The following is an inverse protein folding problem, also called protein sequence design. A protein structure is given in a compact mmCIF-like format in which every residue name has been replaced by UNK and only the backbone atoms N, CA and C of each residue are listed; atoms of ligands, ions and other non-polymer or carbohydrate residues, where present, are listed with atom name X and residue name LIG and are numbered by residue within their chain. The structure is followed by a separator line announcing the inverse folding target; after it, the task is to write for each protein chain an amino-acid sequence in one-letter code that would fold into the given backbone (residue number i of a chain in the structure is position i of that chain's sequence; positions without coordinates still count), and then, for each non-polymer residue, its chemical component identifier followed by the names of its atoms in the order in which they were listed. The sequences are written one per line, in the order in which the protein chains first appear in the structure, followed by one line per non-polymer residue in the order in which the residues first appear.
data_IF_870684065991
#
_entry.id   IF_870684065991
#
_cell.length_a   1.000
_cell.length_b   1.000
_cell.length_c   1.000
_cell.angle_alpha   90.00
_cell.angle_beta   90.00
_cell.angle_gamma   90.00
#
_symmetry.space_group_name_H-M   'P 1'
#
loop_
_entity.id
_entity.type
_entity.pdbx_description
1 polymer ?
#
# COMPACT_ATOMS: atom_id res chain seq x y z
N UNK A 1 4.08 25.65 10.83
CA UNK A 1 2.87 25.21 11.83
C UNK A 1 2.09 26.31 12.28
N UNK A 2 2.78 27.74 11.74
CA UNK A 2 1.92 29.40 11.94
C UNK A 2 0.95 29.43 10.79
N UNK A 3 -0.10 28.48 10.39
CA UNK A 3 -1.19 28.59 9.57
C UNK A 3 -2.09 27.61 9.99
N UNK A 4 -1.97 27.39 11.49
CA UNK A 4 -3.41 26.90 12.50
C UNK A 4 -3.02 25.15 12.64
N UNK A 5 -2.05 25.01 12.12
CA UNK A 5 -1.44 23.72 12.33
C UNK A 5 -0.97 23.29 14.01
N UNK A 6 -0.52 24.84 14.50
CA UNK A 6 -0.13 24.58 15.99
C UNK A 6 -1.43 24.83 16.87
N UNK A 7 -2.48 24.73 16.33
CA UNK A 7 -3.55 24.64 17.10
C UNK A 7 -4.06 22.99 17.20
N UNK A 8 -3.78 22.19 16.26
CA UNK A 8 -3.99 21.21 15.91
C UNK A 8 -4.10 20.10 16.98
N UNK A 9 -5.13 18.76 17.34
CA UNK A 9 -5.44 18.22 18.18
C UNK A 9 -5.08 16.84 17.69
N UNK A 10 -4.58 16.74 16.27
CA UNK A 10 -5.14 15.50 15.34
C UNK A 10 -4.43 16.06 13.60
N UNK A 11 -3.52 15.20 13.48
CA UNK A 11 -3.09 15.16 12.29
C UNK A 11 -2.31 13.75 11.78
N UNK A 12 -2.97 13.80 10.45
CA UNK A 12 -3.00 12.36 9.57
C UNK A 12 -2.11 12.73 7.82
N UNK A 13 -0.81 11.79 8.34
CA UNK A 13 -0.33 11.87 7.13
C UNK A 13 -0.49 11.15 6.18
N UNK A 14 -1.20 11.62 4.95
CA UNK A 14 -1.10 10.26 4.16
C UNK A 14 -0.91 10.65 2.68
N UNK A 15 -0.66 9.78 1.66
CA UNK A 15 -0.75 10.27 0.20
C UNK A 15 -0.70 8.56 -0.19
N UNK A 16 -1.31 8.46 -1.76
CA UNK A 16 -1.30 7.42 -2.32
C UNK A 16 0.25 7.04 -3.91
N UNK A 17 0.22 5.74 -3.63
CA UNK A 17 1.59 5.47 -4.78
C UNK A 17 2.37 6.12 -4.35
N UNK A 18 3.60 6.35 -4.61
CA UNK A 18 4.70 7.10 -4.36
C UNK A 18 4.66 8.05 -3.51
N UNK A 19 3.47 9.20 -3.27
CA UNK A 19 3.13 9.85 -2.05
C UNK A 19 3.00 9.01 -0.63
N UNK A 20 2.32 8.04 -0.72
CA UNK A 20 2.03 7.04 0.41
C UNK A 20 3.61 6.37 0.91
N UNK A 21 4.38 5.54 -0.24
CA UNK A 21 5.48 5.42 0.17
C UNK A 21 6.33 6.72 0.92
N UNK A 22 6.02 7.92 0.51
CA UNK A 22 6.87 9.36 1.18
C UNK A 22 6.12 9.45 2.41
N UNK A 23 5.27 9.13 2.44
CA UNK A 23 4.15 9.55 3.76
C UNK A 23 4.84 8.15 4.92
N UNK A 24 4.81 6.98 5.15
CA UNK A 24 5.38 5.93 5.29
C UNK A 24 7.05 6.56 5.77
N UNK A 25 8.10 6.87 5.00
CA UNK A 25 9.49 7.24 4.88
C UNK A 25 9.42 8.67 6.15
N UNK A 26 8.55 9.33 6.37
CA UNK A 26 8.32 10.89 6.87
C UNK A 26 7.57 10.78 7.96
N UNK A 27 6.85 9.36 8.20
CA UNK A 27 5.57 9.44 9.07
C UNK A 27 6.11 9.99 10.74
N UNK A 28 7.94 9.42 11.05
CA UNK A 28 7.74 9.53 12.29
C UNK A 28 8.48 11.16 12.35
N UNK A 29 8.92 11.35 11.24
CA UNK A 29 9.37 12.74 11.32
C UNK A 29 8.57 13.62 11.21
N UNK A 30 7.41 13.11 10.88
CA UNK A 30 6.02 14.43 10.93
C UNK A 30 5.13 14.52 12.20
N UNK A 31 5.65 13.19 12.80
CA UNK A 31 4.90 13.23 14.15
C UNK A 31 5.32 13.86 15.44
N UNK A 32 7.41 13.90 14.91
CA UNK A 32 7.81 14.50 16.12
C UNK A 32 7.84 16.04 15.83
N UNK A 33 7.17 16.49 14.84
CA UNK A 33 6.88 18.31 14.37
C UNK A 33 5.81 18.74 15.53
N UNK A 34 5.02 17.51 15.91
CA UNK A 34 4.09 18.31 16.87
C UNK A 34 4.60 17.79 18.44
N UNK A 35 3.01 18.32 19.65
CA UNK A 35 4.03 18.49 20.76
C UNK A 35 3.24 16.92 20.82
N UNK A 36 3.52 16.16 22.33
CA UNK A 36 3.19 14.70 22.35
C UNK A 36 1.48 14.88 22.73
N UNK A 37 1.23 15.74 23.72
CA UNK A 37 -0.53 15.55 23.09
C UNK A 37 -1.77 15.86 21.62
N UNK A 38 -0.72 15.69 20.75
CA UNK A 38 -1.35 16.28 19.60
C UNK A 38 -1.31 14.21 19.16
N UNK A 39 -2.68 13.94 18.61
CA UNK A 39 -2.72 12.50 18.11
C UNK A 39 -2.42 12.30 16.67
N UNK A 40 -1.21 11.82 16.34
CA UNK A 40 -0.53 12.37 15.06
C UNK A 40 -0.60 10.25 14.68
N UNK A 41 -1.14 10.38 13.47
CA UNK A 41 -0.97 8.59 13.05
C UNK A 41 -0.77 8.93 11.38
N UNK A 42 -0.57 8.12 10.70
CA UNK A 42 -0.45 8.29 9.18
C UNK A 42 -0.98 6.77 8.56
N UNK A 43 -1.08 6.84 7.21
CA UNK A 43 -2.28 6.60 6.34
C UNK A 43 -1.67 6.23 4.98
N UNK A 44 -1.28 4.87 4.75
CA UNK A 44 -0.62 4.39 3.54
C UNK A 44 -1.51 4.16 2.27
N UNK A 45 -1.69 4.68 1.45
CA UNK A 45 -2.78 4.18 0.43
C UNK A 45 -2.20 3.75 -0.83
N UNK A 46 -2.06 2.33 -1.22
CA UNK A 46 -1.12 1.45 -2.66
C UNK A 46 -0.10 2.08 -3.08
N UNK A 47 0.45 2.07 -1.28
CA UNK A 47 2.08 2.08 -1.42
C UNK A 47 3.07 0.97 -1.16
N UNK A 48 2.58 0.23 -0.36
CA UNK A 48 2.93 -1.20 -0.31
C UNK A 48 3.70 -1.75 -1.74
N UNK A 49 4.56 -1.69 -2.45
CA UNK A 49 5.35 -2.09 -3.23
C UNK A 49 5.97 -3.44 -2.43
N UNK A 50 5.84 -4.31 -3.30
CA UNK A 50 6.37 -5.78 -2.95
C UNK A 50 7.79 -5.66 -4.03
N UNK A 51 8.63 -6.20 -3.33
CA UNK A 51 10.10 -6.89 -3.94
C UNK A 51 9.90 -7.95 -4.60
N UNK A 52 9.63 -8.37 -5.57
CA UNK A 52 9.34 -9.17 -6.20
C UNK A 52 9.67 -9.77 -8.01
N UNK A 53 9.83 -10.48 -8.33
CA UNK A 53 10.21 -10.97 -9.82
C UNK A 53 9.18 -10.53 -10.54
N UNK A 54 9.49 -10.62 -11.74
CA UNK A 54 8.46 -10.20 -12.97
C UNK A 54 8.75 -11.57 -13.79
N UNK A 55 7.53 -11.79 -14.74
CA UNK A 55 7.25 -12.78 -15.33
C UNK A 55 8.44 -13.39 -16.28
N UNK A 56 9.63 -12.79 -16.47
CA UNK A 56 11.11 -13.14 -16.81
C UNK A 56 11.67 -13.72 -15.92
N UNK A 57 11.64 -13.33 -14.60
CA UNK A 57 13.04 -13.82 -13.64
C UNK A 57 13.51 -12.64 -12.88
N UNK A 58 13.42 -11.50 -13.61
CA UNK A 58 13.82 -9.79 -13.62
C UNK A 58 13.07 -8.89 -11.99
N UNK A 59 14.09 -8.75 -11.56
CA UNK A 59 13.82 -7.41 -10.47
C UNK A 59 13.50 -6.01 -10.73
N UNK A 60 12.62 -5.41 -11.84
CA UNK A 60 12.37 -4.16 -12.62
C UNK A 60 12.30 -3.22 -11.12
N UNK A 61 11.12 -3.89 -10.59
CA UNK A 61 11.25 -2.34 -9.63
C UNK A 61 12.16 -2.39 -8.78
N UNK A 62 12.70 -3.39 -8.20
CA UNK A 62 14.20 -3.18 -7.34
C UNK A 62 15.12 -2.16 -8.28
N UNK A 63 15.07 -2.73 -9.35
CA UNK A 63 16.41 -1.78 -10.37
C UNK A 63 15.89 -0.26 -10.52
N UNK A 64 14.29 -0.13 -10.53
CA UNK A 64 13.79 1.70 -10.22
C UNK A 64 13.94 2.11 -9.23
N UNK A 65 13.63 1.36 -7.95
CA UNK A 65 13.86 1.72 -6.52
C UNK A 65 15.76 1.74 -6.44
N UNK A 66 16.03 1.19 -6.82
CA UNK A 66 17.94 1.55 -6.51
C UNK A 66 18.32 2.84 -7.42
N UNK A 67 17.64 3.48 -8.90
CA UNK A 67 18.16 4.40 -8.90
C UNK A 67 17.27 5.47 -8.27
N UNK A 68 15.89 5.09 -7.56
CA UNK A 68 15.50 6.61 -6.81
C UNK A 68 16.49 6.69 -5.73
N UNK A 69 16.90 5.34 -4.80
CA UNK A 69 17.96 5.42 -3.88
C UNK A 69 18.79 6.11 -4.11
N UNK A 70 19.41 6.24 -5.42
CA UNK A 70 20.83 6.37 -5.61
C UNK A 70 20.67 8.12 -6.40
N UNK A 71 19.62 8.33 -6.60
CA UNK A 71 19.62 9.63 -7.62
C UNK A 71 19.15 10.79 -6.45
N UNK A 72 18.09 10.28 -5.07
CA UNK A 72 17.65 11.73 -4.41
C UNK A 72 18.49 11.03 -3.07
N UNK A 73 19.27 10.25 -2.92
CA UNK A 73 20.74 10.36 -1.64
C UNK A 73 19.46 9.81 -0.34
N UNK A 74 18.71 9.28 -0.60
CA UNK A 74 17.48 8.93 0.99
C UNK A 74 18.15 7.93 2.24
N UNK A 75 19.91 7.23 1.68
CA UNK A 75 20.17 6.81 2.13
C UNK A 75 19.94 7.13 4.22
N UNK A 76 20.36 8.33 4.08
CA UNK A 76 19.99 8.98 5.39
C UNK A 76 18.52 8.72 6.74
N UNK A 77 17.73 8.71 5.45
CA UNK A 77 16.64 8.96 6.19
C UNK A 77 15.59 7.72 6.07
N UNK A 78 16.59 6.38 5.88
CA UNK A 78 15.94 5.22 5.99
C UNK A 78 16.79 4.42 7.53
N UNK A 79 15.34 3.39 7.95
CA UNK A 79 15.74 2.91 9.42
C UNK A 79 17.29 2.08 9.16
N UNK A 80 18.04 3.02 10.30
CA UNK A 80 19.54 2.57 10.80
C UNK A 80 19.85 1.24 10.84
N UNK A 81 18.52 0.26 11.15
CA UNK A 81 18.51 -1.22 11.90
C UNK A 81 18.50 -1.82 10.90
N UNK A 82 17.75 -1.31 9.60
CA UNK A 82 17.86 -1.95 8.17
C UNK A 82 19.02 -2.11 7.20
N UNK A 83 19.82 -0.76 7.14
CA UNK A 83 21.22 -0.35 6.72
C UNK A 83 22.23 -1.29 7.37
N UNK A 84 22.06 -1.45 8.74
CA UNK A 84 23.18 -2.72 9.55
C UNK A 84 23.09 -3.96 8.62
N UNK A 85 22.33 -4.31 7.97
CA UNK A 85 21.64 -5.57 7.49
C UNK A 85 21.49 -5.89 5.88
N UNK A 86 21.31 -4.67 5.82
CA UNK A 86 20.28 -4.66 3.89
C UNK A 86 21.56 -3.72 3.12
N UNK A 87 20.99 -3.76 1.95
CA UNK A 87 21.54 -2.20 1.46
C UNK A 87 20.28 -1.38 1.31
N UNK A 88 20.55 -0.29 1.31
CA UNK A 88 19.87 0.87 0.90
C UNK A 88 18.30 0.65 -0.05
N UNK A 89 18.61 -0.05 -1.02
CA UNK A 89 17.91 -0.21 -2.09
C UNK A 89 16.47 -1.06 -1.15
N UNK A 90 16.98 -2.58 -0.64
CA UNK A 90 15.94 -2.99 0.60
C UNK A 90 15.27 -2.36 1.40
N UNK A 91 16.48 -1.39 2.15
CA UNK A 91 15.49 -0.46 2.86
C UNK A 91 14.25 0.63 2.82
N UNK A 92 14.62 0.71 2.09
CA UNK A 92 13.63 1.30 0.98
C UNK A 92 12.32 1.06 0.71
N UNK A 93 11.96 -0.42 0.24
CA UNK A 93 10.83 -1.38 -0.25
C UNK A 93 10.33 -1.05 1.04
N UNK A 94 8.71 -0.60 1.35
CA UNK A 94 7.92 -1.23 2.09
C UNK A 94 7.87 -2.07 3.21
N UNK A 95 7.91 -3.08 3.23
CA UNK A 95 8.21 -4.21 4.15
C UNK A 95 9.52 -4.15 5.29
N UNK A 96 10.46 -3.85 4.38
CA UNK A 96 11.81 -3.37 5.46
C UNK A 96 12.03 -2.20 6.19
N UNK A 97 11.06 -0.89 5.57
CA UNK A 97 10.58 0.22 5.62
C UNK A 97 9.99 0.40 7.07
N UNK A 98 8.86 -0.52 7.19
CA UNK A 98 7.95 -0.36 8.40
C UNK A 98 7.78 -0.73 9.44
N UNK A 99 9.07 -1.74 9.48
CA UNK A 99 9.51 -2.52 10.51
C UNK A 99 10.50 -1.31 11.59
N UNK A 100 11.05 -0.09 11.15
CA UNK A 100 11.28 0.93 11.73
C UNK A 100 10.30 2.10 12.11
N UNK A 101 9.17 2.24 11.56
CA UNK A 101 7.85 2.95 12.48
C UNK A 101 7.48 2.77 12.99
N UNK A 102 7.22 3.96 13.90
CA UNK A 102 6.77 3.90 15.68
C UNK A 102 5.97 4.58 15.90
N UNK A 103 5.38 5.43 15.16
CA UNK A 103 3.88 6.14 14.54
C UNK A 103 2.85 5.18 14.21
N UNK A 104 1.78 5.08 14.75
CA UNK A 104 0.56 4.34 14.48
C UNK A 104 0.17 4.85 12.67
N UNK A 105 0.30 3.44 12.38
CA UNK A 105 0.10 3.34 10.79
C UNK A 105 -1.18 2.23 10.11
N UNK A 106 -1.95 2.84 9.60
CA UNK A 106 -2.82 2.09 8.58
C UNK A 106 -2.31 2.31 7.35
N UNK A 107 -2.71 0.65 6.84
CA UNK A 107 -2.30 0.55 5.17
C UNK A 107 -3.36 -0.22 5.11
N UNK A 108 -3.65 0.78 3.84
CA UNK A 108 -4.79 0.31 2.84
C UNK A 108 -4.15 0.30 1.25
N UNK A 109 -4.20 -1.11 0.84
CA UNK A 109 -3.70 -1.58 -0.35
C UNK A 109 -4.59 -2.88 -0.88
N UNK A 110 -4.41 -2.57 -2.40
CA UNK A 110 -5.36 -3.59 -3.03
C UNK A 110 -4.57 -4.68 -3.11
N UNK A 111 -4.90 -6.27 -3.07
CA UNK A 111 -4.02 -7.32 -3.41
C UNK A 111 -3.67 -7.61 -4.33
N UNK A 112 -4.73 -7.16 -5.70
CA UNK A 112 -4.59 -7.19 -6.95
C UNK A 112 -4.20 -5.81 -7.63
N UNK A 113 -3.35 -4.83 -6.80
CA UNK A 113 -2.80 -3.38 -7.20
C UNK A 113 -2.36 -3.67 -8.60
N UNK A 114 -3.75 -2.94 -9.26
CA UNK A 114 -3.48 -2.54 -10.77
C UNK A 114 -2.05 -1.89 -10.90
N UNK A 115 -0.82 -0.77 -10.65
CA UNK A 115 -0.18 -0.26 -10.83
C UNK A 115 0.93 -1.57 -10.78
N UNK A 116 0.63 -2.24 -9.61
CA UNK A 116 1.96 -3.54 -9.12
C UNK A 116 1.96 -4.86 -10.13
N UNK A 117 0.76 -4.93 -10.97
CA UNK A 117 0.27 -5.90 -12.13
C UNK A 117 0.78 -5.76 -13.27
N UNK A 118 0.81 -4.36 -13.27
CA UNK A 118 0.97 -3.72 -14.72
C UNK A 118 3.01 -3.43 -14.89
N UNK A 119 3.32 -3.50 -13.30
CA UNK A 119 4.69 -2.24 -13.45
C UNK A 119 5.91 -3.43 -13.05
N UNK A 120 5.23 -4.21 -12.30
CA UNK A 120 6.16 -5.13 -11.18
C UNK A 120 6.15 -6.80 -11.91
N UNK A 121 4.48 -7.41 -11.87
CA UNK A 121 4.15 -8.56 -11.99
C UNK A 121 4.39 -8.84 -13.24
N UNK A 122 3.93 -7.95 -14.08
CA UNK A 122 3.58 -8.26 -16.04
C UNK A 122 4.24 -6.78 -16.53
N UNK A 123 5.18 -6.57 -16.37
CA UNK A 123 5.75 -5.20 -17.24
C UNK A 123 5.36 -5.60 -18.54
N UNK A 124 5.56 -4.23 -19.48
CA UNK A 124 5.80 -4.94 -20.95
C UNK A 124 7.17 -5.61 -21.67
N UNK A 125 7.19 -6.91 -22.10
CA UNK A 125 8.39 -6.99 -22.71
C UNK A 125 9.11 -8.68 -21.63
N UNK A 126 8.19 -8.91 -20.12
CA UNK A 126 8.34 -9.75 -19.59
C UNK A 126 8.21 -10.65 -19.61
N UNK A 127 6.65 -10.77 -20.53
CA UNK A 127 5.94 -11.72 -21.26
C UNK A 127 5.77 -12.25 -23.05
N UNK A 128 5.86 -13.71 -23.28
CA UNK A 128 6.05 -13.61 -24.83
C UNK A 128 4.76 -12.74 -25.58
N UNK A 129 4.93 -11.79 -26.47
CA UNK A 129 3.84 -11.91 -27.35
C UNK A 129 2.91 -10.56 -26.63
N UNK A 130 1.76 -11.20 -26.24
CA UNK A 130 0.67 -10.37 -25.96
C UNK A 130 -0.17 -11.01 -24.78
N UNK A 131 0.46 -12.08 -23.82
CA UNK A 131 -0.46 -12.78 -23.25
C UNK A 131 -1.07 -12.11 -22.28
N UNK A 132 -0.11 -11.66 -21.52
CA UNK A 132 -0.67 -10.94 -20.33
C UNK A 132 -1.67 -9.43 -20.70
N UNK A 133 -1.59 -9.01 -21.89
CA UNK A 133 -1.78 -7.62 -22.38
C UNK A 133 -3.03 -7.22 -21.90
N UNK A 134 -4.21 -8.19 -21.79
CA UNK A 134 -5.48 -8.19 -21.67
C UNK A 134 -5.74 -8.45 -20.07
N UNK A 135 -5.29 -8.91 -19.29
CA UNK A 135 -5.47 -9.52 -17.94
C UNK A 135 -4.85 -8.42 -17.42
N UNK A 136 -3.92 -7.98 -17.59
CA UNK A 136 -2.69 -6.77 -16.99
C UNK A 136 -3.98 -5.17 -17.44
N UNK A 137 -4.77 -5.31 -17.99
CA UNK A 137 -5.13 -4.24 -18.37
C UNK A 137 -6.75 -4.64 -17.59
N UNK A 138 -7.40 -5.37 -17.45
CA UNK A 138 -8.37 -6.24 -16.73
C UNK A 138 -8.36 -7.19 -16.03
N UNK A 139 -8.70 -7.55 -14.94
CA UNK A 139 -8.50 -8.76 -14.39
C UNK A 139 -9.21 -10.04 -14.38
N UNK A 140 -11.04 -9.43 -15.17
CA UNK A 140 -11.85 -9.72 -15.83
C UNK A 140 -11.03 -10.61 -16.66
N UNK A 141 -10.04 -10.22 -17.74
CA UNK A 141 -9.92 -11.07 -19.04
C UNK A 141 -8.62 -12.04 -18.43
N UNK A 142 -8.05 -12.57 -17.27
CA UNK A 142 -7.42 -13.50 -16.99
C UNK A 142 -7.85 -14.92 -17.46
N UNK A 143 -6.86 -15.16 -17.67
CA UNK A 143 -7.14 -16.88 -17.90
C UNK A 143 -6.90 -17.08 -16.73
N UNK A 144 -6.94 -18.83 -16.13
CA UNK A 144 -7.43 -19.43 -14.74
C UNK A 144 -5.89 -19.37 -14.24
N UNK A 145 -4.66 -19.74 -15.20
CA UNK A 145 -3.47 -19.78 -15.15
C UNK A 145 -2.99 -18.28 -14.80
N UNK A 146 -3.41 -17.44 -15.22
CA UNK A 146 -3.08 -16.23 -15.21
C UNK A 146 -3.51 -15.81 -13.38
N UNK A 147 -4.66 -16.11 -13.34
CA UNK A 147 -5.04 -15.81 -12.06
C UNK A 147 -4.33 -16.58 -10.84
N UNK A 148 -3.74 -18.05 -11.37
CA UNK A 148 -3.48 -18.75 -10.15
C UNK A 148 -1.51 -17.55 -9.73
N UNK A 149 -1.39 -17.31 -10.72
CA UNK A 149 0.16 -16.46 -10.93
C UNK A 149 -0.38 -15.37 -10.04
N UNK A 150 -1.58 -14.50 -10.50
CA UNK A 150 -2.24 -13.73 -8.62
C UNK A 150 -2.22 -13.66 -7.56
N UNK A 151 -2.63 -14.94 -7.79
CA UNK A 151 -3.17 -15.62 -6.21
C UNK A 151 -1.60 -15.48 -5.77
N UNK A 152 -0.54 -16.02 -5.94
CA UNK A 152 0.28 -16.00 -5.77
C UNK A 152 1.17 -14.92 -4.82
N UNK A 153 1.26 -13.82 -6.38
CA UNK A 153 1.37 -12.13 -6.04
C UNK A 153 0.54 -11.58 -4.75
N UNK A 154 -0.70 -12.22 -4.51
CA UNK A 154 -1.40 -11.49 -3.37
C UNK A 154 -0.36 -12.41 -1.78
N UNK A 155 -0.43 -13.46 -2.32
CA UNK A 155 -0.19 -14.29 -0.61
C UNK A 155 1.31 -13.49 -0.29
N UNK A 156 1.80 -13.44 -1.09
CA UNK A 156 3.25 -12.69 -1.41
C UNK A 156 2.91 -11.64 -0.24
N UNK A 157 2.77 -10.68 -1.16
CA UNK A 157 1.87 -9.07 -0.42
C UNK A 157 1.68 -9.22 0.85
N UNK A 158 0.55 -10.33 1.29
CA UNK A 158 -0.03 -10.63 2.48
C UNK A 158 1.15 -11.15 3.55
N UNK A 159 1.97 -11.85 2.99
CA UNK A 159 3.05 -12.70 3.83
C UNK A 159 4.32 -11.21 4.36
N UNK A 160 4.03 -10.23 3.49
CA UNK A 160 5.31 -9.04 3.70
C UNK A 160 4.67 -7.89 4.78
N UNK A 161 3.11 -7.78 4.82
CA UNK A 161 2.10 -7.33 5.96
C UNK A 161 2.22 -7.96 6.95
N UNK A 162 2.96 -8.67 7.29
CA UNK A 162 2.78 -9.16 8.81
C UNK A 162 3.23 -8.62 10.01
N UNK A 163 4.29 -7.86 9.74
CA UNK A 163 4.62 -6.66 10.50
C UNK A 163 3.54 -5.71 10.99
N UNK A 164 2.64 -5.31 9.92
CA UNK A 164 1.77 -4.14 10.57
C UNK A 164 0.34 -4.82 10.96
N UNK A 165 0.36 -6.36 10.58
CA UNK A 165 -0.45 -7.51 11.22
C UNK A 165 -0.34 -7.45 12.64
N UNK A 166 0.86 -7.79 13.15
CA UNK A 166 1.47 -8.29 14.58
C UNK A 166 1.29 -6.95 15.71
N UNK A 167 1.61 -5.65 14.67
CA UNK A 167 1.11 -4.51 15.31
C UNK A 167 -0.05 -4.22 16.11
N UNK A 168 -0.44 -3.97 17.20
CA UNK A 168 -1.96 -4.04 17.59
C UNK A 168 -2.69 -2.18 17.61
N UNK A 169 -1.50 -1.50 17.23
CA UNK A 169 -2.28 -0.07 17.65
C UNK A 169 -2.18 0.57 15.59
N UNK A 170 -1.87 -0.75 14.84
CA UNK A 170 -1.87 -0.36 13.30
C UNK A 170 -3.56 -0.87 12.54
N UNK A 171 -3.55 -0.50 11.77
CA UNK A 171 -4.76 -0.72 10.54
C UNK A 171 -4.12 -1.11 9.36
N UNK A 172 -4.95 -2.22 8.65
CA UNK A 172 -5.33 -2.93 7.70
C UNK A 172 -6.50 -3.03 6.86
N UNK A 173 -6.56 -2.12 5.86
CA UNK A 173 -7.61 -3.05 4.71
C UNK A 173 -6.79 -3.13 3.45
N UNK A 174 -7.00 -4.28 3.32
CA UNK A 174 -6.41 -5.02 2.22
C UNK A 174 -7.71 -5.95 1.37
N UNK A 175 -8.00 -5.17 0.45
CA UNK A 175 -9.66 -5.11 -0.52
C UNK A 175 -9.03 -6.37 -1.87
N UNK A 176 -9.80 -7.27 -2.37
CA UNK A 176 -9.30 -7.91 -3.61
C UNK A 176 -9.82 -6.88 -4.75
N UNK A 177 -9.73 -6.20 -4.53
CA UNK A 177 -10.28 -4.86 -6.24
C UNK A 177 -9.12 -4.81 -6.57
N UNK A 178 -9.32 -4.96 -8.40
CA UNK A 178 -8.11 -4.69 -9.35
C UNK A 178 -8.35 -3.03 -9.55
N UNK A 179 -7.42 -1.93 -8.15
CA UNK A 179 -7.63 -0.76 -8.26
C UNK A 179 -6.21 -0.39 -8.36
N UNK A 180 -6.08 1.20 -7.89
CA UNK A 180 -4.71 1.83 -7.35
C UNK A 180 -5.24 2.79 -6.63
N UNK A 181 -4.83 3.57 -5.66
CA UNK A 181 -5.42 4.96 -5.03
C UNK A 181 -6.55 4.94 -4.45
N UNK A 182 -7.11 4.51 -3.92
CA UNK A 182 -9.02 4.35 -3.11
C UNK A 182 -8.73 5.57 -1.95
N UNK A 183 -8.01 6.14 -1.34
CA UNK A 183 -8.23 7.52 -0.55
C UNK A 183 -8.89 8.64 -1.39
N UNK A 184 -8.20 9.04 -2.71
CA UNK A 184 -8.35 10.18 -3.20
C UNK A 184 -9.79 9.97 -3.90
N UNK A 185 -10.42 9.09 -4.24
CA UNK A 185 -11.98 8.98 -4.92
C UNK A 185 -13.02 8.99 -3.95
N UNK A 186 -14.05 9.90 -3.88
CA UNK A 186 -15.24 9.75 -3.34
C UNK A 186 -15.86 8.04 -3.40
N UNK A 187 -15.57 7.68 -4.36
CA UNK A 187 -16.54 6.40 -5.33
C UNK A 187 -15.68 5.63 -4.32
N UNK A 188 -14.71 4.99 -4.69
CA UNK A 188 -14.01 4.27 -3.55
C UNK A 188 -13.77 4.34 -2.04
N UNK A 189 -13.59 5.67 -1.49
CA UNK A 189 -13.35 6.38 -0.01
C UNK A 189 -14.74 5.87 0.31
N UNK A 190 -15.59 6.79 0.38
CA UNK A 190 -16.98 6.90 0.86
C UNK A 190 -18.00 6.79 0.03
N UNK A 191 -18.85 6.01 -0.66
CA UNK A 191 -20.00 5.49 -1.49
C UNK A 191 -20.51 4.55 -0.96
N UNK A 192 -22.02 4.73 -1.42
CA UNK A 192 -22.52 3.45 -1.48
C UNK A 192 -22.14 2.14 -2.31
N UNK A 193 -21.17 2.29 -3.18
CA UNK A 193 -20.61 1.64 -4.22
C UNK A 193 -18.63 1.59 -3.82
N UNK A 194 -18.41 1.58 -2.87
CA UNK A 194 -16.99 1.86 -2.10
C UNK A 194 -16.69 0.41 -2.15
N UNK A 195 -16.16 -0.32 -1.89
CA UNK A 195 -15.16 -1.51 -1.82
C UNK A 195 -15.37 -1.63 -0.48
N UNK A 196 -16.21 -2.88 0.32
CA UNK A 196 -16.03 -2.75 1.42
C UNK A 196 -15.49 -4.38 1.79
N UNK A 197 -15.02 -4.75 3.06
CA UNK A 197 -14.72 -5.95 4.07
C UNK A 197 -15.68 -5.84 4.97
N UNK A 198 -16.17 -6.98 5.04
CA UNK A 198 -17.58 -7.65 5.82
C UNK A 198 -18.52 -6.00 5.33
N UNK A 199 -18.93 -5.31 6.39
CA UNK A 199 -19.92 -4.62 6.28
C UNK A 199 -18.91 -3.04 6.34
N UNK A 200 -18.11 -2.96 6.21
CA UNK A 200 -17.13 -1.85 6.25
C UNK A 200 -16.54 -1.61 4.90
N UNK A 201 -16.93 0.01 4.54
CA UNK A 201 -16.21 0.97 3.69
C UNK A 201 -14.64 1.25 3.84
N UNK A 202 -13.80 1.33 3.21
CA UNK A 202 -12.74 2.07 3.45
C UNK A 202 -12.74 3.05 4.60
N UNK A 203 -13.11 4.42 3.95
CA UNK A 203 -13.37 4.93 5.56
C UNK A 203 -14.15 5.04 6.51
N UNK A 204 -15.02 4.14 6.76
CA UNK A 204 -15.28 3.51 7.74
C UNK A 204 -14.37 2.50 8.61
N UNK A 205 -13.39 1.89 7.76
CA UNK A 205 -12.30 1.33 9.03
C UNK A 205 -11.37 1.93 9.35
N UNK A 206 -10.60 3.25 8.54
CA UNK A 206 -10.06 4.08 8.89
C UNK A 206 -10.59 5.01 9.68
N UNK A 207 -11.90 5.52 9.93
CA UNK A 207 -12.20 6.13 10.80
C UNK A 207 -12.29 5.71 12.03
N UNK A 208 -12.89 4.21 12.30
CA UNK A 208 -13.07 3.60 13.28
C UNK A 208 -11.22 3.18 14.29
N UNK A 209 -10.28 3.29 13.50
CA UNK A 209 -9.14 2.89 13.67
C UNK A 209 -8.32 4.45 14.19
N UNK A 210 -8.44 5.56 13.07
CA UNK A 210 -8.16 6.82 13.16
C UNK A 210 -8.70 7.36 14.72
N UNK A 211 -9.80 7.55 15.02
CA UNK A 211 -10.27 7.40 16.34
C UNK A 211 -10.54 7.24 17.64
N UNK A 212 -9.64 5.60 17.30
CA UNK A 212 -9.52 4.53 18.60
C UNK A 212 -11.02 4.04 18.80
N UNK A 213 -12.13 3.87 18.18
CA UNK A 213 -13.29 3.62 18.12
C UNK A 213 -13.50 1.73 18.25
N UNK A 214 -12.91 0.56 17.67
CA UNK A 214 -12.64 -0.54 17.66
C UNK A 214 -11.20 -0.69 18.15
N UNK A 215 -11.23 -2.23 18.91
CA UNK A 215 -10.40 -2.72 18.66
C UNK A 215 -9.00 -3.60 17.66
N UNK A 216 -10.24 -3.52 16.71
CA UNK A 216 -9.35 -4.52 15.74
C UNK A 216 -9.97 -4.03 14.13
N UNK A 217 -8.61 -3.15 13.92
CA UNK A 217 -8.90 -2.37 12.12
C UNK A 217 -8.41 -3.03 11.33
N UNK A 218 -7.29 -4.28 11.20
CA UNK A 218 -6.99 -5.32 10.70
C UNK A 218 -8.06 -6.44 9.55
N UNK A 219 -8.32 -6.19 8.46
CA UNK A 219 -8.99 -6.53 7.86
C UNK A 219 -8.04 -6.96 5.83
N UNK A 220 -8.15 -8.47 5.69
CA UNK A 220 -7.76 -8.93 4.60
C UNK A 220 -8.76 -9.70 3.92
N UNK A 221 -8.59 -9.59 2.46
CA UNK A 221 -10.50 -9.88 2.07
C UNK A 221 -9.97 -11.49 1.32
N UNK A 222 -10.69 -12.16 0.77
CA UNK A 222 -10.31 -13.30 -0.09
C UNK A 222 -9.97 -13.35 -1.73
N UNK A 223 -9.92 -14.12 -1.90
CA UNK A 223 -9.01 -14.11 -3.32
C UNK A 223 -10.21 -13.78 -4.49
N UNK A 224 -9.48 -13.12 -5.31
CA UNK A 224 -10.25 -12.61 -6.46
C UNK A 224 -10.93 -13.76 -7.29
N UNK A 225 -12.55 -13.40 -7.39
CA UNK A 225 -13.09 -12.60 -7.32
C UNK A 225 -14.10 -12.63 -6.28
N UNK A 226 -13.80 -12.83 -5.30
CA UNK A 226 -14.77 -12.77 -3.84
C UNK A 226 -15.74 -12.24 -3.63
N UNK A 227 -15.03 -10.61 -4.08
CA UNK A 227 -15.78 -9.68 -3.29
C UNK A 227 -16.75 -8.14 -4.17
N UNK A 228 -18.12 -8.88 -4.19
CA UNK A 228 -18.65 -8.20 -4.99
C UNK A 228 -18.80 -6.64 -4.97
N UNK A 229 -17.89 -6.48 -3.91
CA UNK A 229 -18.20 -4.44 -4.31
C UNK A 229 -17.80 -3.77 -4.93
N UNK A 230 -16.80 -4.83 -5.31
CA UNK A 230 -15.18 -3.29 -6.10
C UNK A 230 -16.13 -3.50 -7.37
N UNK A 231 -15.83 -1.66 -7.52
CA UNK A 231 -16.66 -1.51 -8.43
C UNK A 231 -16.10 -1.77 -9.88
N UNK A 232 -16.77 -2.22 -10.65
CA UNK A 232 -16.25 -2.62 -12.39
C UNK A 232 -16.09 -0.59 -12.93
N UNK A 233 -16.18 0.34 -12.56
CA UNK A 233 -15.56 1.36 -12.76
C UNK A 233 -14.58 1.66 -12.41
N UNK A 234 -13.29 1.54 -13.21
CA UNK A 234 -11.78 1.45 -12.72
C UNK A 234 -11.63 3.49 -13.10
N UNK A 235 -11.28 4.03 -11.49
CA UNK A 235 -11.35 5.33 -11.28
C UNK A 235 -9.62 5.28 -12.64
N UNK A 236 -10.46 6.37 -13.61
CA UNK A 236 -9.29 6.94 -14.22
C UNK A 236 -8.05 7.44 -13.92
N UNK A 237 -7.37 7.12 -13.78
CA UNK A 237 -6.24 8.16 -13.09
C UNK A 237 -5.68 9.09 -14.37
#
# INVERSE_FOLDING_TARGET
MGKGMDAAKQALLTGCSAGSLAALLHCDNFHGRFPHEVSVKCLSDAGFFIDEKDLSGERSMRSLISGVVHLQNVKEVLPNDCLQKKDPTECFFPAELIKGITTPTFILNSDYDSWQIRNILAPNGSYPGQEWSSCKADIRNCSCAQLDVLHGFKKKLVSELKVAEDNKDWGLFIDSCFTHCQTPFDITWNSPISPRLGNKSISEAVGDWYFDRRQNAKQIDCEYPCNPTCSSLLPTA
#
